data_IF_809640736778
#
_entry.id   IF_809640736778
#
_cell.length_a   1.000
_cell.length_b   1.000
_cell.length_c   1.000
_cell.angle_alpha   90.00
_cell.angle_beta   90.00
_cell.angle_gamma   90.00
#
_symmetry.space_group_name_H-M   'P 1'
#
loop_
_entity.id
_entity.type
_entity.pdbx_description
1 polymer ?
#
# COMPACT_ATOMS: atom_id res chain seq x y z
N UNK A 1 1.49 -8.96 15.91
CA UNK A 1 1.16 -8.01 15.44
C UNK A 1 -0.03 -7.79 14.90
N UNK A 2 -0.89 -7.50 15.82
CA UNK A 2 -2.92 -7.16 14.97
C UNK A 2 -2.67 -6.62 13.41
N UNK A 3 -3.66 -7.27 12.67
CA UNK A 3 -3.97 -6.59 11.30
C UNK A 3 -3.56 -5.48 11.12
N UNK A 4 -4.47 -4.91 12.13
CA UNK A 4 -4.85 -3.26 12.04
C UNK A 4 -3.31 -2.49 11.80
N UNK A 5 -2.84 -2.69 13.15
CA UNK A 5 -1.33 -2.52 13.42
C UNK A 5 -0.70 -2.38 11.75
N UNK A 6 -0.44 -3.78 11.44
CA UNK A 6 0.41 -4.02 10.40
C UNK A 6 -0.18 -2.95 8.96
N UNK A 7 -1.53 -2.92 8.81
CA UNK A 7 -2.20 -2.05 7.96
C UNK A 7 -1.50 -0.66 8.15
N UNK A 8 -1.27 0.17 9.57
CA UNK A 8 -1.30 1.10 9.03
C UNK A 8 -0.05 1.83 9.06
N UNK A 9 1.42 0.61 9.33
CA UNK A 9 2.54 0.68 8.89
C UNK A 9 2.63 0.34 7.36
N UNK A 10 1.95 -0.10 7.23
CA UNK A 10 2.37 -0.53 5.15
C UNK A 10 1.49 0.71 4.38
N UNK A 11 0.37 1.52 5.08
CA UNK A 11 -0.35 2.56 5.28
C UNK A 11 0.68 3.87 5.01
N UNK A 12 1.46 4.20 5.94
CA UNK A 12 2.56 4.73 6.10
C UNK A 12 3.68 4.88 4.91
N UNK A 13 4.01 3.34 5.03
CA UNK A 13 5.22 3.07 4.13
C UNK A 13 4.73 2.81 2.32
N UNK A 14 3.42 3.03 2.40
CA UNK A 14 2.60 3.04 0.90
C UNK A 14 2.94 4.94 0.56
N UNK A 15 2.60 5.63 1.47
CA UNK A 15 2.79 7.01 1.32
C UNK A 15 4.07 7.78 1.58
N UNK A 16 4.59 7.35 2.17
CA UNK A 16 6.17 7.70 1.97
C UNK A 16 7.17 7.37 0.65
N UNK A 17 6.69 6.14 0.12
CA UNK A 17 7.00 5.90 -1.05
C UNK A 17 6.70 6.17 -2.18
N UNK A 18 5.10 6.34 -2.66
CA UNK A 18 4.57 7.37 -3.87
C UNK A 18 5.32 8.71 -3.44
N UNK A 19 5.35 9.36 -2.77
CA UNK A 19 6.10 10.47 -2.64
C UNK A 19 7.44 10.65 -2.99
N UNK A 20 8.34 9.54 -2.66
CA UNK A 20 9.27 9.15 -3.41
C UNK A 20 9.26 9.09 -4.85
N UNK A 21 8.41 7.85 -5.26
CA UNK A 21 8.48 7.83 -7.02
C UNK A 21 7.84 9.03 -7.36
N UNK A 22 7.17 10.33 -6.81
CA UNK A 22 6.52 11.46 -7.65
C UNK A 22 7.73 12.36 -7.41
N UNK A 23 8.78 12.71 -6.75
CA UNK A 23 9.92 13.35 -6.70
C UNK A 23 10.90 12.54 -7.52
N UNK A 24 11.08 11.26 -7.78
CA UNK A 24 11.78 10.62 -9.27
C UNK A 24 11.11 11.28 -9.97
N UNK A 25 10.00 11.15 -10.40
CA UNK A 25 9.53 11.07 -12.19
C UNK A 25 9.39 12.76 -12.19
N UNK A 26 9.10 13.68 -11.42
CA UNK A 26 9.39 14.78 -11.61
C UNK A 26 10.45 15.12 -12.07
N UNK A 27 11.66 14.89 -11.32
CA UNK A 27 12.86 14.56 -11.70
C UNK A 27 13.24 14.01 -13.40
N UNK A 28 13.08 13.37 -13.56
CA UNK A 28 13.17 12.38 -14.57
C UNK A 28 12.00 13.65 -16.11
N UNK A 29 11.20 13.78 -15.42
CA UNK A 29 10.39 14.94 -16.59
C UNK A 29 11.38 16.69 -16.41
N UNK A 30 12.26 16.68 -16.03
CA UNK A 30 12.80 18.02 -15.81
C UNK A 30 13.69 18.41 -16.94
N UNK A 31 13.91 19.40 -17.39
CA UNK A 31 15.33 19.70 -18.41
C UNK A 31 16.65 19.50 -17.60
N UNK A 32 16.92 19.47 -16.26
CA UNK A 32 18.11 19.06 -15.84
C UNK A 32 18.61 17.58 -16.31
N UNK A 33 17.54 16.71 -16.20
CA UNK A 33 17.38 15.40 -16.15
C UNK A 33 17.78 15.26 -18.14
N UNK A 34 17.58 15.76 -18.93
CA UNK A 34 18.04 15.94 -19.87
C UNK A 34 19.52 16.53 -20.46
N UNK A 35 19.56 17.30 -19.79
CA UNK A 35 21.09 18.37 -19.68
C UNK A 35 22.14 17.68 -18.86
N UNK A 36 21.97 16.93 -17.80
CA UNK A 36 22.97 17.02 -16.98
C UNK A 36 23.28 15.65 -16.49
N UNK A 37 22.32 14.84 -16.94
CA UNK A 37 22.59 13.13 -16.65
C UNK A 37 23.11 12.55 -17.93
N UNK A 38 24.14 11.83 -17.39
CA UNK A 38 25.03 10.88 -18.29
C UNK A 38 23.89 9.48 -18.72
N UNK A 39 24.71 9.09 -19.87
CA UNK A 39 23.27 7.84 -20.22
C UNK A 39 23.66 6.66 -19.58
N UNK A 40 24.50 6.24 -18.42
CA UNK A 40 24.45 5.27 -17.13
C UNK A 40 23.76 5.82 -16.00
N UNK A 41 23.93 7.12 -16.04
CA UNK A 41 22.99 7.57 -14.85
C UNK A 41 21.72 7.65 -15.33
N UNK A 42 20.88 7.98 -16.45
CA UNK A 42 20.15 7.70 -16.95
C UNK A 42 19.47 6.47 -16.67
N UNK A 43 19.74 5.64 -17.33
CA UNK A 43 19.32 4.02 -17.42
C UNK A 43 19.48 3.78 -15.99
N UNK A 44 19.96 3.99 -14.90
CA UNK A 44 20.17 3.84 -13.64
C UNK A 44 18.90 4.16 -13.09
N UNK A 45 18.70 5.75 -13.07
CA UNK A 45 17.38 6.20 -12.70
C UNK A 45 16.56 6.11 -13.59
N UNK A 46 15.55 5.22 -14.21
CA UNK A 46 14.96 4.75 -15.26
C UNK A 46 14.51 3.31 -14.66
N UNK A 47 15.37 2.93 -14.10
CA UNK A 47 15.63 1.47 -13.49
C UNK A 47 15.02 1.74 -12.44
N UNK A 48 15.49 2.75 -11.57
CA UNK A 48 14.55 2.69 -10.07
C UNK A 48 13.50 3.49 -10.50
N UNK A 49 12.92 4.48 -11.30
CA UNK A 49 11.91 4.48 -11.56
C UNK A 49 10.57 3.34 -11.45
N UNK A 50 11.57 2.52 -12.45
CA UNK A 50 10.46 1.51 -12.71
C UNK A 50 10.69 0.36 -11.29
N UNK A 51 11.41 0.31 -10.73
CA UNK A 51 11.28 -0.59 -9.83
C UNK A 51 10.81 -0.34 -8.45
N UNK A 52 11.06 0.95 -8.13
CA UNK A 52 9.78 1.90 -7.31
C UNK A 52 8.50 1.64 -7.55
N UNK A 53 8.09 2.19 -8.88
CA UNK A 53 6.48 1.98 -9.23
C UNK A 53 6.03 0.49 -9.12
N UNK A 54 6.97 -0.57 -9.38
CA UNK A 54 6.27 -1.80 -9.19
C UNK A 54 5.93 -2.05 -7.40
N UNK A 55 7.04 -1.48 -7.29
CA UNK A 55 7.11 -1.62 -5.11
C UNK A 55 5.90 -0.97 -4.92
N UNK A 56 5.25 0.12 -5.45
CA UNK A 56 3.91 0.89 -4.77
C UNK A 56 3.09 -0.08 -5.09
N UNK A 57 3.39 -0.46 -6.20
CA UNK A 57 1.51 -1.01 -6.54
C UNK A 57 1.61 -2.05 -5.77
N UNK A 58 3.15 -3.12 -5.13
CA UNK A 58 2.59 -4.16 -4.34
C UNK A 58 2.31 -3.69 -3.15
N UNK A 59 2.35 -2.98 -2.48
CA UNK A 59 2.07 -2.47 -1.27
C UNK A 59 0.91 -2.17 -1.64
N UNK A 60 0.01 -1.25 -2.68
CA UNK A 60 -1.51 -0.89 -2.94
C UNK A 60 -2.15 -2.34 -2.78
N UNK A 61 -1.63 -3.56 -3.38
CA UNK A 61 -2.33 -4.59 -3.76
C UNK A 61 -2.38 -5.41 -1.95
N UNK A 62 -1.17 -5.03 -1.22
CA UNK A 62 -0.98 -5.52 0.11
C UNK A 62 -1.75 -4.79 0.75
N UNK A 63 -2.58 -3.33 1.11
CA UNK A 63 -2.93 -2.80 1.52
C UNK A 63 -4.58 -3.59 1.22
N UNK A 64 -5.07 -3.73 0.08
CA UNK A 64 -6.23 -3.98 -0.72
C UNK A 64 -6.35 -5.23 0.32
N UNK A 65 -5.83 -6.09 -0.01
CA UNK A 65 -5.85 -7.42 0.45
C UNK A 65 -5.91 -7.50 2.12
N UNK A 66 -5.48 -6.81 2.96
CA UNK A 66 -5.55 -6.92 4.42
C UNK A 66 -6.81 -6.12 4.93
N UNK A 67 -7.48 -5.15 4.08
CA UNK A 67 -8.45 -4.72 4.23
C UNK A 67 -9.58 -5.59 4.17
N UNK A 68 -9.26 -5.80 2.82
CA UNK A 68 -10.60 -7.13 2.75
C UNK A 68 -10.76 -8.04 4.11
N UNK A 69 -9.56 -8.67 4.79
CA UNK A 69 -9.73 -9.59 5.71
C UNK A 69 -9.44 -9.12 6.89
N UNK A 70 -9.59 -7.54 7.18
CA UNK A 70 -10.25 -6.50 8.76
C UNK A 70 -12.13 -6.99 8.25
N UNK A 71 -12.14 -6.00 7.09
CA UNK A 71 -13.64 -6.47 7.00
C UNK A 71 -14.38 -7.75 7.23
N UNK A 72 -14.23 -8.79 6.39
CA UNK A 72 -14.55 -9.93 6.88
C UNK A 72 -14.55 -10.69 8.33
N UNK A 73 -13.51 -10.44 9.04
CA UNK A 73 -13.09 -10.75 10.58
C UNK A 73 -14.61 -10.24 10.75
N UNK A 74 -14.43 -8.78 11.10
CA UNK A 74 -16.11 -7.51 11.40
C UNK A 74 -17.26 -8.73 11.32
N UNK A 75 -16.99 -8.91 9.94
CA UNK A 75 -18.58 -9.56 9.40
C UNK A 75 -19.00 -11.04 10.51
N UNK A 76 -17.83 -11.52 10.56
CA UNK A 76 -17.67 -12.68 10.93
C UNK A 76 -18.14 -13.25 12.73
N UNK A 77 -17.38 -11.91 13.41
CA UNK A 77 -17.58 -11.63 14.56
C UNK A 77 -19.29 -11.12 14.94
N UNK A 78 -19.53 -10.14 14.34
CA UNK A 78 -21.05 -9.66 13.94
C UNK A 78 -22.29 -10.56 13.65
N UNK A 79 -22.08 -11.82 12.65
CA UNK A 79 -22.99 -12.71 13.13
C UNK A 79 -22.53 -13.82 13.83
N UNK A 80 -22.02 -14.28 15.08
CA UNK A 80 -21.74 -14.43 16.05
C UNK A 80 -22.33 -13.92 16.85
N UNK A 81 -22.15 -12.94 17.51
CA UNK A 81 -22.69 -11.94 18.59
C UNK A 81 -24.51 -12.08 18.03
N UNK A 82 -24.95 -12.23 16.70
CA UNK A 82 -26.64 -11.79 16.04
C UNK A 82 -27.11 -13.70 16.43
N UNK A 83 -26.27 -14.92 16.43
CA UNK A 83 -26.61 -16.30 16.56
C UNK A 83 -26.47 -16.28 18.41
N UNK A 84 -25.96 -15.61 18.82
CA UNK A 84 -25.89 -16.23 20.35
C UNK A 84 -26.72 -15.64 20.76
N UNK A 85 -27.43 -13.82 20.52
CA UNK A 85 -28.42 -13.43 21.11
C UNK A 85 -29.79 -14.44 20.73
N UNK A 86 -29.78 -14.82 19.17
CA UNK A 86 -30.99 -15.31 19.07
C UNK A 86 -31.16 -16.91 19.93
N UNK A 87 -30.23 -17.28 20.53
CA UNK A 87 -30.08 -19.03 20.65
C UNK A 87 -30.33 -18.81 22.38
N UNK A 88 -29.94 -17.68 23.32
CA UNK A 88 -30.18 -17.54 24.38
C UNK A 88 -31.71 -16.89 24.85
N UNK A 89 -32.48 -16.19 24.11
CA UNK A 89 -33.99 -15.46 24.31
C UNK A 89 -35.12 -16.07 24.41
N UNK A 90 -34.84 -17.76 24.57
CA UNK A 90 -35.83 -18.36 24.11
C UNK A 90 -35.95 -19.01 26.42
N UNK A 91 -36.60 -18.07 27.05
CA UNK A 91 -37.33 -18.14 27.91
C UNK A 91 -39.22 -18.36 28.02
#
# INVERSE_FOLDING_TARGET
MSIEKNLKYIKEEYEAEVARLERLNNFIKSAEFEKATDEMQRELLLKKQKALAEYVSIIAEQIKYDMKKVQDQEFDVENYDEIEKSHFNKK
#
